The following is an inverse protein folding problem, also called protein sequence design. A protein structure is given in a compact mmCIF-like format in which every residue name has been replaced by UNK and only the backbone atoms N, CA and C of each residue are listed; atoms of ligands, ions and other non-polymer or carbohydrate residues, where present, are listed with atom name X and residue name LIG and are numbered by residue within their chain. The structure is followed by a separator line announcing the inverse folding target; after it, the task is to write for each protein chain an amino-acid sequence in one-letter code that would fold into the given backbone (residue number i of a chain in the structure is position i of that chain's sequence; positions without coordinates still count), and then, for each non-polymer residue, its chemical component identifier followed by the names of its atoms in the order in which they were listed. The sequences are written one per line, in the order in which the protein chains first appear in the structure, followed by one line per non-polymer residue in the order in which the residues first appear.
data_IF_827051721333
#
_entry.id   IF_827051721333
#
_cell.length_a   1.000
_cell.length_b   1.000
_cell.length_c   1.000
_cell.angle_alpha   90.00
_cell.angle_beta   90.00
_cell.angle_gamma   90.00
#
_symmetry.space_group_name_H-M   'P 1'
#
loop_
_entity.id
_entity.type
_entity.pdbx_description
1 polymer ?
#
# COMPACT_ATOMS: atom_id res chain seq x y z
N UNK A 1 9.48 -13.84 -1.25
CA UNK A 1 9.52 -12.58 -2.44
C UNK A 1 9.22 -11.17 -1.63
N UNK A 2 10.29 -9.79 -1.88
CA UNK A 2 9.76 -8.75 -0.99
C UNK A 2 9.48 -7.98 -2.47
N UNK A 3 8.53 -7.72 -2.27
CA UNK A 3 7.78 -6.50 -3.57
C UNK A 3 8.60 -4.72 -2.83
N UNK A 4 9.35 -3.74 -3.87
CA UNK A 4 9.14 -2.91 -2.97
C UNK A 4 8.42 -2.17 -2.83
N UNK A 5 8.40 -0.77 -2.07
CA UNK A 5 7.59 -0.08 -1.75
C UNK A 5 7.47 1.09 -2.19
N UNK A 6 6.60 1.24 -3.15
CA UNK A 6 6.01 2.14 -4.08
C UNK A 6 6.53 3.46 -3.09
N UNK A 7 5.51 3.84 -2.40
CA UNK A 7 5.39 4.59 -1.15
C UNK A 7 4.60 4.06 0.34
N UNK A 8 4.75 5.23 1.03
CA UNK A 8 3.40 5.31 2.21
C UNK A 8 2.48 6.13 1.98
N UNK A 9 1.26 5.90 1.25
CA UNK A 9 0.22 6.67 1.24
C UNK A 9 -0.47 7.33 2.60
N UNK A 10 -0.62 6.61 3.78
CA UNK A 10 -1.42 6.74 4.70
C UNK A 10 -0.94 6.57 6.34
N UNK A 11 -0.73 7.11 7.11
CA UNK A 11 -0.23 6.94 8.48
C UNK A 11 -1.10 7.22 9.46
N UNK A 12 -1.28 6.15 10.39
CA UNK A 12 -2.78 6.62 11.43
C UNK A 12 -2.19 6.18 12.78
N UNK A 13 -2.04 7.21 13.64
CA UNK A 13 -1.56 6.53 15.40
C UNK A 13 -2.99 5.72 15.69
N UNK A 14 -3.17 4.29 16.35
CA UNK A 14 -3.92 4.14 17.20
C UNK A 14 -3.24 3.33 18.34
N UNK A 15 -4.75 3.32 19.07
CA UNK A 15 -4.56 2.86 20.67
C UNK A 15 -3.16 2.11 20.82
N UNK A 16 -3.24 0.99 20.17
CA UNK A 16 -2.11 -0.11 19.96
C UNK A 16 -0.93 -0.24 18.90
N UNK A 17 -1.10 0.82 18.36
CA UNK A 17 0.29 1.20 17.70
C UNK A 17 -0.31 1.87 16.38
N UNK A 18 0.14 1.71 15.05
CA UNK A 18 -0.35 2.49 14.03
C UNK A 18 -1.21 1.46 12.48
N UNK A 19 -1.50 2.79 12.05
CA UNK A 19 -2.23 1.81 10.97
C UNK A 19 -1.96 3.12 9.73
N UNK A 20 -0.88 1.56 8.31
CA UNK A 20 -0.21 2.36 7.26
C UNK A 20 -1.37 2.07 6.30
N UNK A 21 -1.27 3.00 5.30
CA UNK A 21 -1.55 2.46 3.99
C UNK A 21 -0.14 2.73 2.88
N UNK A 22 -0.07 1.44 2.42
CA UNK A 22 1.34 1.43 1.70
C UNK A 22 1.21 0.82 0.07
N UNK A 23 1.77 1.49 -1.25
CA UNK A 23 1.80 1.48 -2.30
C UNK A 23 2.91 0.11 -2.66
N UNK A 24 3.10 -0.80 -2.93
CA UNK A 24 3.74 -1.75 -3.69
C UNK A 24 4.12 -1.67 -4.59
N UNK A 25 4.88 -1.97 -5.40
CA UNK A 25 5.22 -2.53 -6.79
C UNK A 25 5.35 -4.10 -6.81
N UNK A 26 4.23 -5.04 -7.33
CA UNK A 26 3.85 -6.18 -7.29
C UNK A 26 4.43 -6.50 -8.56
N UNK A 27 4.66 -6.07 -9.69
CA UNK A 27 5.02 -6.19 -10.98
C UNK A 27 5.89 -5.27 -12.21
N UNK A 28 7.00 -5.08 -11.87
CA UNK A 28 7.52 -4.07 -13.07
C UNK A 28 7.41 -4.41 -14.26
N UNK A 29 7.25 -3.27 -15.30
CA UNK A 29 6.64 -3.73 -16.62
C UNK A 29 7.98 -2.42 -17.18
N UNK A 30 7.99 -2.74 -18.47
CA UNK A 30 8.25 -1.85 -19.76
C UNK A 30 6.97 -1.18 -20.91
N UNK A 31 6.73 0.06 -20.79
CA UNK A 31 7.29 1.08 -19.57
C UNK A 31 6.97 0.88 -18.64
N UNK A 32 7.47 1.85 -17.07
CA UNK A 32 7.31 1.74 -16.01
C UNK A 32 5.80 2.38 -15.73
N UNK A 33 5.28 2.86 -16.73
CA UNK A 33 4.16 3.38 -16.00
C UNK A 33 2.73 2.09 -16.58
N UNK A 34 3.37 1.06 -17.12
CA UNK A 34 2.36 0.02 -16.76
C UNK A 34 2.44 -0.75 -15.66
N UNK A 35 3.65 -0.55 -15.13
CA UNK A 35 3.63 -1.28 -13.48
C UNK A 35 2.50 -1.82 -12.77
N UNK A 36 2.54 -3.22 -12.02
CA UNK A 36 1.35 -3.12 -11.48
C UNK A 36 1.70 -2.98 -9.85
N UNK A 37 0.36 -2.11 -9.52
CA UNK A 37 0.51 -1.65 -8.32
C UNK A 37 -0.27 -2.52 -7.21
N UNK A 38 -0.15 -2.26 -5.79
CA UNK A 38 -1.02 -2.70 -5.22
C UNK A 38 -0.90 -2.17 -3.70
N UNK A 39 -2.10 -1.87 -3.42
CA UNK A 39 -2.37 -0.58 -2.26
C UNK A 39 -2.36 -1.95 -1.11
N UNK A 40 -1.75 -1.64 0.11
CA UNK A 40 -2.15 -2.08 1.09
C UNK A 40 -2.44 -1.41 2.92
N UNK A 41 -3.15 -1.92 3.43
CA UNK A 41 -3.56 -1.87 4.87
C UNK A 41 -2.55 -2.45 5.59
N UNK A 42 -1.64 -1.84 6.38
CA UNK A 42 -0.54 -2.71 7.71
C UNK A 42 -1.16 -2.19 8.81
N UNK A 43 -1.64 -2.74 9.74
CA UNK A 43 -0.84 -2.90 11.43
C UNK A 43 0.69 -2.96 11.72
N UNK A 44 0.89 -1.76 12.49
CA UNK A 44 1.15 -1.77 13.37
C UNK A 44 1.25 -2.12 14.94
N UNK A 45 2.44 -3.25 15.55
CA UNK A 45 1.99 -2.94 17.15
C UNK A 45 2.70 -1.08 17.64
N UNK A 46 2.72 -1.41 19.03
CA UNK A 46 3.57 -0.06 19.38
C UNK A 46 5.03 -0.35 19.11
N UNK A 47 6.02 -1.50 18.98
CA UNK A 47 7.06 -1.38 18.87
C UNK A 47 7.34 -1.53 17.48
N UNK A 48 6.77 -1.43 16.58
CA UNK A 48 6.46 -1.37 15.30
C UNK A 48 6.71 -2.91 14.46
N UNK A 49 6.18 -3.87 15.06
CA UNK A 49 6.23 -5.17 14.31
C UNK A 49 4.83 -5.01 14.14
N UNK A 50 4.77 -5.94 12.55
CA UNK A 50 3.75 -5.89 11.70
C UNK A 50 2.83 -7.17 12.07
N UNK A 51 1.52 -6.48 13.14
CA UNK A 51 0.68 -7.62 13.69
C UNK A 51 -0.51 -8.15 12.29
N UNK A 52 -0.76 -7.38 11.43
CA UNK A 52 -1.03 -7.76 10.33
C UNK A 52 -1.35 -7.00 9.00
N UNK A 53 -1.65 -7.30 7.77
CA UNK A 53 -1.91 -6.66 6.82
C UNK A 53 -2.98 -7.42 5.61
N UNK A 54 -3.47 -6.68 4.57
CA UNK A 54 -4.37 -6.60 3.76
C UNK A 54 -4.14 -6.26 2.38
N UNK A 55 -4.44 -7.11 1.62
CA UNK A 55 -4.44 -6.24 -0.02
C UNK A 55 -5.61 -5.50 -0.39
N UNK A 56 -5.90 -4.24 -0.17
CA UNK A 56 -6.90 -3.55 -0.61
C UNK A 56 -7.33 -3.36 -1.78
N UNK A 57 -6.53 -3.17 -3.09
CA UNK A 57 -7.00 -3.19 -4.20
C UNK A 57 -5.17 -3.27 -5.09
N UNK A 58 -5.63 -3.43 -6.40
CA UNK A 58 -4.51 -3.88 -7.20
C UNK A 58 -4.92 -2.94 -8.92
N UNK A 59 -3.88 -2.07 -8.96
CA UNK A 59 -3.82 -0.91 -10.04
C UNK A 59 -3.07 -1.02 -11.00
N UNK A 60 -3.01 -0.40 -12.41
CA UNK A 60 -1.63 0.18 -13.12
C UNK A 60 -1.06 1.53 -12.54
N UNK A 61 -0.16 1.71 -12.80
CA UNK A 61 0.60 2.82 -12.16
C UNK A 61 0.33 3.94 -13.18
N UNK A 62 -0.38 3.67 -14.24
CA UNK A 62 -0.90 5.05 -14.94
C UNK A 62 -2.61 5.30 -14.22
N UNK A 63 -2.96 4.14 -13.80
CA UNK A 63 -4.29 4.74 -13.19
C UNK A 63 -4.41 5.82 -12.27
N UNK A 64 -5.21 7.11 -12.59
CA UNK A 64 -6.15 8.04 -11.67
C UNK A 64 -6.77 7.07 -10.83
N UNK A 65 -6.68 7.80 -9.30
CA UNK A 65 -7.13 6.90 -8.19
C UNK A 65 -8.67 7.05 -8.36
N UNK A 66 -9.33 6.07 -7.30
CA UNK A 66 -10.07 5.33 -7.64
C UNK A 66 -11.06 6.37 -6.50
N UNK A 67 -12.51 6.77 -7.74
CA UNK A 67 -13.28 8.11 -7.09
C UNK A 67 -14.29 7.21 -6.27
N UNK A 68 -13.57 7.84 -4.60
CA UNK A 68 -14.44 7.57 -3.26
C UNK A 68 -15.75 8.60 -3.24
N UNK A 69 -16.38 8.24 -4.45
CA UNK A 69 -17.42 8.50 -4.50
C UNK A 69 -18.42 9.00 -3.37
N UNK A 70 -18.29 10.41 -2.57
CA UNK A 70 -19.54 10.54 -1.72
C UNK A 70 -20.79 10.08 -1.19
#
# INVERSE_FOLDING_TARGET
MSYPIDGVTGVKKVEDGWELLMTLIELTRIPSSSDVLAEYAVSLDRTGEIVSYKQIQRFLRNQVGIDDGE
#
